data_IF_039914394715
#
_entry.id   IF_039914394715
#
_cell.length_a   1.000
_cell.length_b   1.000
_cell.length_c   1.000
_cell.angle_alpha   90.00
_cell.angle_beta   90.00
_cell.angle_gamma   90.00
#
_symmetry.space_group_name_H-M   'P 1'
#
loop_
_entity.id
_entity.type
_entity.pdbx_description
1 polymer ?
#
# COMPACT_ATOMS: atom_id res chain seq x y z
N UNK A 1 -19.62 -23.94 -50.37
CA UNK A 1 -18.62 -24.10 -48.95
C UNK A 1 -17.90 -22.93 -48.86
N UNK A 2 -18.71 -21.62 -48.14
CA UNK A 2 -17.76 -20.51 -48.00
C UNK A 2 -16.93 -21.14 -46.42
N UNK A 3 -15.78 -21.08 -46.22
CA UNK A 3 -14.86 -20.73 -45.35
C UNK A 3 -14.89 -19.68 -44.40
N UNK A 4 -15.41 -19.57 -42.93
CA UNK A 4 -15.26 -18.64 -42.49
C UNK A 4 -14.01 -18.89 -41.87
N UNK A 5 -13.31 -17.18 -42.35
CA UNK A 5 -11.55 -16.67 -41.67
C UNK A 5 -12.21 -16.91 -40.12
N UNK A 6 -11.20 -16.48 -39.19
CA UNK A 6 -11.34 -16.52 -38.05
C UNK A 6 -11.39 -14.84 -37.86
N UNK A 7 -12.55 -13.97 -37.62
CA UNK A 7 -12.18 -12.26 -37.36
C UNK A 7 -11.43 -12.34 -36.08
N UNK A 8 -9.95 -11.71 -36.64
CA UNK A 8 -9.02 -11.35 -35.36
C UNK A 8 -9.36 -9.96 -34.32
N UNK A 9 -9.27 -10.35 -33.52
CA UNK A 9 -10.33 -9.29 -32.18
C UNK A 9 -8.97 -8.14 -32.33
N UNK A 10 -9.70 -6.81 -33.55
CA UNK A 10 -9.10 -5.55 -33.49
C UNK A 10 -9.11 -4.62 -32.00
N UNK A 11 -8.10 -5.11 -31.50
CA UNK A 11 -7.79 -3.79 -30.10
C UNK A 11 -6.34 -4.18 -29.32
N UNK A 12 -5.48 -4.05 -29.93
CA UNK A 12 -4.20 -3.05 -29.73
C UNK A 12 -4.33 -1.44 -30.19
N UNK A 13 -5.03 -0.55 -29.61
CA UNK A 13 -5.33 0.81 -29.54
C UNK A 13 -3.72 0.97 -28.97
N UNK A 14 -2.47 1.10 -30.26
CA UNK A 14 -1.47 2.35 -29.60
C UNK A 14 -1.94 3.41 -29.20
N UNK A 15 -1.66 3.30 -27.51
CA UNK A 15 -2.03 4.83 -26.96
C UNK A 15 -1.33 5.91 -27.50
N UNK A 16 -1.48 6.83 -27.64
CA UNK A 16 -0.67 8.04 -28.29
C UNK A 16 0.24 7.85 -27.23
N UNK A 17 1.72 8.57 -27.76
CA UNK A 17 2.84 9.09 -27.44
C UNK A 17 2.67 9.99 -25.89
N UNK A 18 1.31 10.80 -26.25
CA UNK A 18 0.93 11.86 -25.12
C UNK A 18 0.66 11.16 -23.87
N UNK A 19 -0.47 10.08 -24.16
CA UNK A 19 -0.67 9.56 -23.48
C UNK A 19 0.08 8.50 -22.52
N UNK A 20 0.76 7.65 -23.39
CA UNK A 20 2.32 6.86 -22.67
C UNK A 20 2.82 7.88 -21.51
N UNK A 21 3.10 9.16 -22.09
CA UNK A 21 3.67 10.28 -21.30
C UNK A 21 3.20 10.69 -20.18
N UNK A 22 1.94 10.94 -20.23
CA UNK A 22 0.82 11.16 -19.11
C UNK A 22 0.71 9.86 -17.85
N UNK A 23 0.85 8.67 -18.64
CA UNK A 23 0.62 7.55 -18.11
C UNK A 23 2.40 7.28 -17.02
N UNK A 24 2.98 7.86 -17.76
CA UNK A 24 4.33 7.46 -17.16
C UNK A 24 4.47 8.34 -15.85
N UNK A 25 4.43 9.60 -16.02
CA UNK A 25 4.67 10.90 -14.70
C UNK A 25 3.66 10.20 -13.69
N UNK A 26 2.26 10.31 -13.98
CA UNK A 26 1.40 9.74 -13.34
C UNK A 26 1.59 8.59 -12.43
N UNK A 27 2.49 7.03 -13.03
CA UNK A 27 3.04 6.22 -12.11
C UNK A 27 4.02 6.58 -11.28
N UNK A 28 4.97 7.64 -11.79
CA UNK A 28 6.34 7.79 -11.18
C UNK A 28 5.57 8.86 -9.98
N UNK A 29 4.53 9.62 -9.77
CA UNK A 29 4.03 10.33 -8.93
C UNK A 29 3.17 9.46 -7.81
N UNK A 30 2.09 8.72 -8.47
CA UNK A 30 1.28 7.96 -7.70
C UNK A 30 1.28 6.30 -7.42
N UNK A 31 2.63 5.83 -7.96
CA UNK A 31 3.05 4.39 -8.28
C UNK A 31 1.90 3.73 -8.79
N UNK A 32 2.38 2.65 -8.89
CA UNK A 32 1.20 1.38 -10.12
C UNK A 32 0.05 0.68 -9.07
N UNK A 33 -1.07 0.73 -9.07
CA UNK A 33 -1.65 -0.05 -8.41
C UNK A 33 -0.87 -1.91 -8.54
N UNK A 34 -1.32 -2.39 -7.36
CA UNK A 34 -0.76 -3.57 -7.19
C UNK A 34 -1.85 -4.38 -6.53
N UNK A 35 -2.29 -5.65 -7.42
CA UNK A 35 -3.11 -6.53 -7.15
C UNK A 35 -2.51 -7.32 -6.01
N UNK A 36 -3.36 -7.55 -4.70
CA UNK A 36 -2.26 -8.65 -3.67
C UNK A 36 -2.94 -10.17 -4.49
N UNK A 37 -1.84 -11.33 -4.41
CA UNK A 37 -2.00 -12.43 -4.60
C UNK A 37 -3.07 -12.83 -3.82
N UNK A 38 -4.19 -13.86 -4.58
CA UNK A 38 -5.60 -14.62 -4.33
C UNK A 38 -5.31 -15.25 -2.95
N UNK A 39 -3.80 -15.81 -2.76
CA UNK A 39 -3.35 -16.74 -1.63
C UNK A 39 -3.31 -15.97 -0.45
N UNK A 40 -2.84 -14.68 -0.44
CA UNK A 40 -3.14 -13.49 0.43
C UNK A 40 -4.27 -13.08 1.25
N UNK A 41 -5.25 -12.76 0.21
CA UNK A 41 -6.61 -12.37 0.12
C UNK A 41 -7.57 -13.81 0.78
N UNK A 42 -7.24 -14.69 0.39
CA UNK A 42 -8.18 -15.40 1.38
C UNK A 42 -7.23 -16.00 2.25
N UNK A 43 -6.02 -16.07 3.05
CA UNK A 43 -5.35 -16.00 4.02
C UNK A 43 -5.89 -14.64 5.16
N UNK A 44 -5.93 -13.61 4.77
CA UNK A 44 -5.73 -12.74 5.32
C UNK A 44 -7.06 -11.75 4.24
N UNK A 45 -8.32 -11.38 3.99
CA UNK A 45 -9.13 -11.15 3.45
C UNK A 45 -9.98 -9.53 3.54
N UNK A 46 -9.16 -9.39 5.23
CA UNK A 46 -9.18 -7.93 5.54
C UNK A 46 -8.47 -7.10 4.95
N UNK A 47 -7.82 -7.30 3.93
CA UNK A 47 -6.22 -7.27 3.14
C UNK A 47 -7.07 -6.20 1.79
N UNK A 48 -8.41 -6.72 1.53
CA UNK A 48 -9.09 -6.10 0.49
C UNK A 48 -9.44 -4.47 0.71
N UNK A 49 -9.73 -4.63 1.87
CA UNK A 49 -10.03 -3.01 2.37
C UNK A 49 -9.36 -1.80 1.81
N UNK A 50 -8.11 -2.08 1.79
CA UNK A 50 -7.40 -1.21 1.50
C UNK A 50 -6.50 -1.43 -0.16
N UNK A 51 -6.29 0.09 -0.81
CA UNK A 51 -6.22 0.15 -1.98
C UNK A 51 -4.60 0.21 -2.19
N UNK A 52 -4.02 -1.30 -2.60
CA UNK A 52 -2.30 -1.21 -2.67
C UNK A 52 -1.10 -0.77 -3.95
N UNK A 53 -0.64 -0.24 -3.46
CA UNK A 53 0.40 0.51 -4.91
C UNK A 53 1.46 -0.06 -5.08
N UNK A 54 2.53 -0.01 -5.95
CA UNK A 54 3.94 -0.13 -5.59
C UNK A 54 4.81 1.09 -6.11
N UNK A 55 5.33 1.38 -5.28
CA UNK A 55 6.51 2.55 -5.84
C UNK A 55 5.40 3.93 -5.30
N UNK A 56 6.57 4.91 -6.58
CA UNK A 56 5.61 6.81 -6.20
C UNK A 56 6.48 7.34 -5.65
N UNK A 57 5.67 8.84 -5.55
CA UNK A 57 6.72 9.95 -4.72
C UNK A 57 6.95 9.71 -3.31
N UNK A 58 5.79 9.45 -3.05
CA UNK A 58 4.68 8.85 -1.47
C UNK A 58 6.21 8.14 -0.58
N UNK A 59 6.39 6.87 -1.31
CA UNK A 59 7.86 5.99 -0.72
C UNK A 59 8.74 6.70 -0.06
N UNK A 60 9.58 7.70 -1.25
CA UNK A 60 10.70 8.43 -1.44
C UNK A 60 10.45 9.43 -0.26
N UNK A 61 9.59 10.46 0.01
CA UNK A 61 9.24 11.16 0.87
C UNK A 61 9.25 11.26 2.27
N UNK A 62 8.41 10.28 2.39
CA UNK A 62 8.02 9.55 3.68
C UNK A 62 9.53 8.84 4.33
N UNK A 63 10.46 7.85 3.63
CA UNK A 63 12.03 7.86 3.86
C UNK A 63 12.55 9.28 4.23
N UNK A 64 12.54 9.96 3.26
CA UNK A 64 13.27 11.31 3.42
C UNK A 64 12.93 11.83 5.12
N UNK A 65 11.76 12.01 5.02
CA UNK A 65 10.91 12.23 6.72
C UNK A 65 11.43 11.97 7.71
N UNK A 66 11.47 10.19 7.67
CA UNK A 66 12.18 9.73 9.06
C UNK A 66 13.80 9.48 8.53
N UNK A 67 14.47 9.99 8.44
CA UNK A 67 15.91 10.11 8.16
C UNK A 67 16.28 8.72 8.02
N UNK A 68 15.34 8.03 6.85
CA UNK A 68 15.79 6.64 6.40
C UNK A 68 16.10 6.99 5.13
N UNK A 69 16.65 5.97 4.79
CA UNK A 69 17.26 5.84 3.05
C UNK A 69 15.57 5.40 2.42
N UNK A 70 15.35 4.30 3.00
CA UNK A 70 13.58 4.01 2.46
C UNK A 70 13.34 3.46 3.73
N UNK A 71 11.09 3.94 3.16
CA UNK A 71 10.29 3.16 4.21
C UNK A 71 9.84 1.83 3.88
N UNK A 72 9.41 1.03 3.56
CA UNK A 72 9.32 -0.20 3.38
C UNK A 72 7.48 0.20 2.79
N UNK A 73 6.68 0.52 3.49
CA UNK A 73 5.26 1.29 2.56
C UNK A 73 4.96 2.67 3.40
N UNK A 74 4.27 3.30 3.13
CA UNK A 74 3.60 4.20 3.88
C UNK A 74 2.34 4.13 3.56
N UNK A 75 1.11 4.40 4.32
CA UNK A 75 -0.34 4.53 4.65
C UNK A 75 -0.85 6.38 4.50
N UNK A 76 -1.90 6.38 3.60
CA UNK A 76 -2.91 7.65 3.08
C UNK A 76 -3.99 7.65 3.35
N UNK A 77 -4.67 7.27 3.87
CA UNK A 77 -6.50 7.00 3.59
C UNK A 77 -6.54 5.67 3.68
N UNK A 78 -7.02 5.04 3.14
CA UNK A 78 -6.92 4.07 2.19
C UNK A 78 -6.39 3.20 1.68
N UNK A 79 -5.13 4.36 0.98
CA UNK A 79 -4.28 3.73 -0.05
C UNK A 79 -2.63 3.45 0.50
N UNK A 80 -1.97 2.64 0.55
CA UNK A 80 -1.40 1.80 0.55
C UNK A 80 -0.09 1.71 -0.35
N UNK A 81 1.36 2.22 -0.15
CA UNK A 81 2.04 2.38 -1.09
C UNK A 81 3.69 1.43 -0.55
N UNK A 82 3.81 0.49 -1.48
CA UNK A 82 5.06 -0.37 -0.99
C UNK A 82 6.59 0.63 -1.34
N UNK A 83 7.61 -0.02 -0.99
CA UNK A 83 8.58 0.37 -1.80
C UNK A 83 8.97 -0.48 -2.60
N UNK A 84 9.47 -0.22 -3.89
CA UNK A 84 10.20 -1.17 -5.19
C UNK A 84 10.54 -2.35 -4.55
N UNK A 85 10.39 -3.48 -4.53
CA UNK A 85 11.24 -4.48 -4.24
C UNK A 85 10.89 -5.02 -2.77
N UNK A 86 10.14 -4.32 -1.80
CA UNK A 86 9.70 -5.49 -0.60
C UNK A 86 8.92 -6.23 -0.86
N UNK A 87 9.08 -7.45 -0.09
CA UNK A 87 8.70 -8.38 0.11
C UNK A 87 6.99 -8.26 0.29
N UNK A 88 5.82 -8.72 -0.44
CA UNK A 88 4.54 -9.17 0.31
C UNK A 88 4.30 -10.04 1.41
N UNK A 89 5.02 -9.62 2.69
CA UNK A 89 4.77 -10.25 3.63
C UNK A 89 4.05 -10.01 4.49
N UNK A 90 2.88 -10.82 5.43
CA UNK A 90 2.01 -10.98 6.03
C UNK A 90 1.75 -9.49 6.63
N UNK A 91 3.35 -10.28 7.67
CA UNK A 91 3.65 -8.93 8.61
C UNK A 91 3.37 -7.74 8.48
N UNK A 92 3.80 -7.02 7.49
CA UNK A 92 4.36 -5.90 6.75
C UNK A 92 2.71 -5.04 6.43
N UNK A 93 2.09 -6.12 5.60
CA UNK A 93 0.82 -5.77 4.85
C UNK A 93 -0.44 -5.27 5.83
N UNK A 94 -0.28 -6.20 6.96
CA UNK A 94 -1.19 -6.07 8.30
C UNK A 94 -0.77 -4.99 9.08
N UNK A 95 0.57 -4.76 9.44
CA UNK A 95 0.89 -3.28 10.04
C UNK A 95 0.39 -2.16 8.67
N UNK A 96 0.36 -2.39 8.00
CA UNK A 96 -0.34 -0.84 6.68
C UNK A 96 -1.77 -0.67 6.69
N UNK A 97 -2.10 -1.96 7.11
CA UNK A 97 -3.27 -2.06 7.30
C UNK A 97 -3.80 -1.56 8.15
N UNK A 98 -3.58 -1.43 9.37
CA UNK A 98 -4.08 -0.74 10.82
C UNK A 98 -3.72 0.62 10.69
N UNK A 99 -2.80 1.41 9.83
CA UNK A 99 -2.57 2.39 9.53
C UNK A 99 -3.82 2.75 9.08
N UNK A 100 -4.41 2.06 7.78
CA UNK A 100 -5.95 2.21 7.31
C UNK A 100 -6.81 2.60 8.16
N UNK A 101 -6.71 1.90 9.26
CA UNK A 101 -8.10 1.48 10.52
C UNK A 101 -7.71 2.95 11.13
N UNK A 102 -6.72 3.41 11.32
CA UNK A 102 -6.35 4.39 12.37
C UNK A 102 -6.78 5.86 11.62
N UNK A 103 -6.63 5.97 10.33
CA UNK A 103 -7.00 6.82 9.54
C UNK A 103 -8.46 6.69 9.45
N UNK A 104 -9.37 5.60 9.63
CA UNK A 104 -10.62 5.96 9.70
C UNK A 104 -11.40 5.90 10.83
N UNK A 105 -10.65 5.55 11.90
CA UNK A 105 -11.11 5.37 13.35
C UNK A 105 -10.65 7.29 14.03
N UNK A 106 -9.73 7.34 13.69
CA UNK A 106 -9.03 9.13 14.00
C UNK A 106 -8.83 10.38 12.84
N UNK A 107 -9.80 10.78 12.67
CA UNK A 107 -9.27 11.62 11.83
C UNK A 107 -8.40 12.65 11.96
N UNK A 108 -7.84 12.70 13.62
CA UNK A 108 -6.78 13.75 13.48
C UNK A 108 -5.62 12.88 13.72
N UNK A 109 -5.63 11.55 13.45
CA UNK A 109 -4.64 10.67 13.27
C UNK A 109 -3.59 10.99 12.78
N UNK A 110 -3.25 12.05 11.19
CA UNK A 110 -2.07 12.01 10.74
C UNK A 110 -1.34 13.36 11.81
N UNK A 111 -1.69 14.19 12.50
CA UNK A 111 -1.52 14.90 13.40
C UNK A 111 -0.59 14.34 13.95
N UNK A 112 -1.39 13.41 14.97
CA UNK A 112 -1.21 13.09 16.22
C UNK A 112 -0.10 12.14 15.82
N UNK A 113 -0.06 11.17 14.64
CA UNK A 113 1.32 10.43 13.96
C UNK A 113 2.14 11.34 13.97
N UNK A 114 2.41 12.48 13.08
CA UNK A 114 3.66 13.07 13.08
C UNK A 114 3.78 14.14 14.83
N UNK A 115 2.98 14.37 15.62
CA UNK A 115 3.71 15.14 17.01
C UNK A 115 3.92 13.55 17.92
N UNK A 116 3.31 12.23 17.50
CA UNK A 116 3.66 11.05 18.39
C UNK A 116 5.16 10.73 18.03
N UNK A 117 5.37 10.76 16.48
CA UNK A 117 6.72 10.30 15.92
C UNK A 117 8.05 11.33 16.64
N UNK A 118 7.68 13.05 16.17
CA UNK A 118 8.56 14.05 16.76
C UNK A 118 8.96 14.19 18.16
N UNK A 119 7.62 13.23 19.29
CA UNK A 119 7.87 13.25 20.33
C UNK A 119 9.23 12.30 21.00
N UNK A 120 8.76 11.15 20.53
CA UNK A 120 8.92 10.10 21.07
C UNK A 120 9.93 9.24 19.93
N UNK A 121 10.36 9.44 18.87
CA UNK A 121 10.21 8.46 17.71
C UNK A 121 9.72 7.80 17.03
N UNK A 122 10.04 7.70 15.70
CA UNK A 122 9.73 6.43 15.09
C UNK A 122 9.00 5.39 15.77
N UNK A 123 10.10 4.42 16.45
CA UNK A 123 10.19 3.43 17.03
C UNK A 123 9.06 3.39 18.50
N UNK A 124 9.05 4.46 18.83
CA UNK A 124 8.03 4.90 20.25
C UNK A 124 6.63 5.07 20.20
N UNK A 125 6.76 5.30 18.99
CA UNK A 125 5.00 6.69 18.54
C UNK A 125 4.11 5.28 18.83
N UNK A 126 2.96 5.32 19.45
CA UNK A 126 1.99 4.46 19.68
C UNK A 126 1.38 4.03 18.96
N UNK A 127 0.65 4.32 17.72
CA UNK A 127 0.56 4.20 16.48
C UNK A 127 1.62 2.66 16.11
N UNK A 128 2.49 3.16 15.84
CA UNK A 128 3.55 2.14 15.29
C UNK A 128 3.35 0.56 16.23
N UNK A 129 3.22 1.34 17.50
CA UNK A 129 3.27 0.15 18.54
C UNK A 129 2.14 -0.33 18.10
N UNK A 130 1.04 0.21 18.30
CA UNK A 130 -0.11 -0.49 18.21
C UNK A 130 -0.59 -1.48 16.06
N UNK A 131 0.26 -1.05 15.21
CA UNK A 131 0.17 -1.50 14.10
C UNK A 131 1.37 -2.97 14.07
N UNK A 132 2.57 -2.84 15.19
CA UNK A 132 3.07 -3.83 15.29
C UNK A 132 2.44 -5.11 15.81
N UNK A 133 1.79 -4.54 17.18
CA UNK A 133 0.71 -5.73 17.67
C UNK A 133 -0.22 -6.05 17.23
N UNK A 134 -0.94 -5.36 16.28
CA UNK A 134 -2.03 -5.93 15.24
C UNK A 134 -1.45 -6.99 14.23
N UNK A 135 -0.61 -6.68 14.03
CA UNK A 135 0.25 -7.83 13.10
C UNK A 135 0.52 -8.69 13.30
N UNK A 136 1.28 -8.94 14.36
CA UNK A 136 1.54 -10.03 15.29
C UNK A 136 0.30 -10.53 15.46
N UNK A 137 -0.36 -10.03 16.23
CA UNK A 137 -1.46 -10.70 16.44
C UNK A 137 -1.78 -11.79 15.77
N UNK A 138 -2.02 -11.21 14.54
CA UNK A 138 -3.05 -11.47 13.21
C UNK A 138 -2.50 -12.88 12.20
N UNK A 139 -1.03 -12.80 12.38
CA UNK A 139 -0.12 -13.69 12.08
C UNK A 139 -0.11 -14.89 12.70
N UNK A 140 0.32 -14.64 14.06
CA UNK A 140 0.20 -15.94 15.48
C UNK A 140 -1.08 -16.75 15.36
N UNK A 141 -2.58 -15.94 14.85
CA UNK A 141 -3.85 -16.45 15.03
C UNK A 141 -4.29 -15.81 16.41
N UNK A 142 -3.71 -15.45 17.05
CA UNK A 142 -4.40 -14.89 18.34
C UNK A 142 -5.59 -13.78 17.81
N UNK A 143 -6.82 -13.63 18.72
CA UNK A 143 -7.47 -12.68 18.83
C UNK A 143 -6.59 -11.11 18.85
N UNK A 144 -7.01 -10.30 18.38
CA UNK A 144 -6.82 -8.63 19.15
C UNK A 144 -7.39 -8.47 20.04
N UNK A 145 -6.52 -8.49 20.85
CA UNK A 145 -6.59 -7.82 22.37
C UNK A 145 -7.60 -6.82 22.64
N UNK A 146 -8.38 -6.76 23.43
CA UNK A 146 -9.47 -5.76 23.03
C UNK A 146 -9.10 -4.17 24.19
#
# INVERSE_FOLDING_TARGET
MVDPRPTEPLTARHASPLVRAASAIWRGLLGSPMPLPPSLLQQYPELARAHWRRGGMFVRIGGWFLGRATVSGITLGRTVWLAPGVPLAPELLLHELRHVHQFAEDRAFPLRYVWGSLRHGYLRNPYEADARQFAASRVDGLPPSA
#
